data_IF_870690920894
#
_entry.id   IF_870690920894
#
_cell.length_a   1.000
_cell.length_b   1.000
_cell.length_c   1.000
_cell.angle_alpha   90.00
_cell.angle_beta   90.00
_cell.angle_gamma   90.00
#
_symmetry.space_group_name_H-M   'P 1'
#
loop_
_entity.id
_entity.type
_entity.pdbx_description
1 polymer ?
#
# COMPACT_ATOMS: atom_id res chain seq x y z
N UNK A 1 19.25 20.43 -19.96
CA UNK A 1 19.46 21.66 -21.16
C UNK A 1 20.88 21.31 -21.09
N UNK A 2 21.89 21.09 -19.64
CA UNK A 2 23.23 20.83 -19.74
C UNK A 2 23.37 19.45 -19.20
N UNK A 3 23.25 18.29 -19.63
CA UNK A 3 23.43 16.99 -19.21
C UNK A 3 22.55 16.48 -20.28
N UNK A 4 23.27 15.31 -21.34
CA UNK A 4 22.91 14.76 -21.63
C UNK A 4 22.19 13.26 -21.68
N UNK A 5 21.55 13.00 -22.59
CA UNK A 5 20.69 11.61 -22.59
C UNK A 5 19.31 11.81 -21.74
N UNK A 6 18.99 12.93 -21.10
CA UNK A 6 17.84 12.85 -20.07
C UNK A 6 16.41 12.70 -20.97
N UNK A 7 15.83 11.39 -20.33
CA UNK A 7 14.49 11.24 -20.88
C UNK A 7 13.67 12.56 -20.60
N UNK A 8 12.55 12.73 -21.59
CA UNK A 8 11.68 14.01 -21.81
C UNK A 8 10.71 13.41 -20.36
N UNK A 9 10.37 12.42 -19.75
CA UNK A 9 9.51 11.95 -18.60
C UNK A 9 10.51 12.00 -17.58
N UNK A 10 11.61 12.18 -17.44
CA UNK A 10 12.35 12.34 -15.79
C UNK A 10 13.22 14.13 -16.18
N UNK A 11 12.63 15.31 -16.43
CA UNK A 11 13.30 16.18 -15.91
C UNK A 11 13.03 16.90 -14.58
N UNK A 12 14.25 17.29 -14.15
CA UNK A 12 14.10 17.76 -12.50
C UNK A 12 13.73 19.22 -12.69
N UNK A 13 12.72 20.04 -12.27
CA UNK A 13 12.31 21.15 -12.87
C UNK A 13 11.81 22.11 -11.37
N UNK A 14 11.57 23.45 -11.44
CA UNK A 14 11.38 23.86 -10.33
C UNK A 14 10.04 23.18 -9.59
N UNK A 15 9.29 22.67 -9.78
CA UNK A 15 8.16 21.89 -9.46
C UNK A 15 8.38 20.31 -8.66
N UNK A 16 9.61 20.27 -8.73
CA UNK A 16 10.02 18.73 -8.37
C UNK A 16 10.45 18.57 -7.19
N UNK A 17 10.03 17.99 -6.46
CA UNK A 17 10.76 17.15 -4.88
C UNK A 17 11.76 16.44 -5.37
N UNK A 18 12.15 16.06 -4.08
CA UNK A 18 13.22 14.70 -4.52
C UNK A 18 13.07 14.28 -3.31
N UNK A 19 13.39 13.05 -3.23
CA UNK A 19 13.47 11.90 -1.98
C UNK A 19 14.94 11.07 -2.22
N UNK A 20 15.89 11.24 -1.37
CA UNK A 20 17.25 10.40 -1.37
C UNK A 20 17.08 9.18 -0.94
N UNK A 21 18.00 8.12 -2.53
CA UNK A 21 17.49 6.82 -2.24
C UNK A 21 18.93 6.08 -2.46
N UNK A 22 19.64 6.71 -2.26
CA UNK A 22 21.72 6.48 -2.03
C UNK A 22 21.83 5.30 -0.44
N UNK A 23 22.29 4.52 -0.88
CA UNK A 23 22.35 3.25 0.33
C UNK A 23 21.15 2.47 0.71
N UNK A 24 20.18 3.22 0.08
CA UNK A 24 18.54 2.56 0.34
C UNK A 24 18.09 1.13 -0.89
N UNK A 25 17.18 0.47 -0.10
CA UNK A 25 16.39 -0.46 -1.36
C UNK A 25 15.30 0.27 -1.53
N UNK A 26 14.49 0.39 -2.38
CA UNK A 26 12.75 0.48 -2.91
C UNK A 26 12.44 -0.63 -3.46
N UNK A 27 11.38 -1.01 -3.36
CA UNK A 27 10.54 -2.32 -3.28
C UNK A 27 9.34 -1.52 -3.74
N UNK A 28 8.47 -2.12 -4.52
CA UNK A 28 7.13 -2.69 -4.83
C UNK A 28 6.08 -2.22 -3.09
N UNK A 29 5.28 -1.40 -3.01
CA UNK A 29 4.93 -1.67 -1.57
C UNK A 29 4.02 -3.27 -1.75
N UNK A 30 3.91 -4.13 -0.39
CA UNK A 30 3.26 -5.39 -0.24
C UNK A 30 1.69 -5.71 -0.44
N UNK A 31 1.50 -6.28 -1.09
CA UNK A 31 -0.45 -6.80 -1.18
C UNK A 31 -0.74 -8.03 -0.28
N UNK A 32 -1.23 -7.79 0.49
CA UNK A 32 -1.92 -9.10 1.51
C UNK A 32 -3.43 -9.17 0.99
N UNK A 33 -3.88 -10.39 0.44
CA UNK A 33 -4.46 -10.49 -0.36
C UNK A 33 -5.63 -11.47 0.61
N UNK A 34 -4.90 -11.88 1.49
CA UNK A 34 -5.65 -12.83 2.54
C UNK A 34 -6.56 -11.94 4.12
N UNK A 35 -6.75 -10.65 4.12
CA UNK A 35 -7.18 -9.79 4.80
C UNK A 35 -8.56 -10.25 5.50
N UNK A 36 -8.67 -10.63 6.92
CA UNK A 36 -9.72 -10.59 7.62
C UNK A 36 -10.10 -9.42 8.34
N UNK A 37 -11.25 -8.27 8.06
CA UNK A 37 -11.47 -7.21 8.16
C UNK A 37 -11.91 -6.77 9.51
N UNK A 38 -11.25 -7.50 11.27
CA UNK A 38 -11.69 -7.88 12.29
C UNK A 38 -12.32 -6.19 13.04
N UNK A 39 -10.82 -5.82 12.60
CA UNK A 39 -10.89 -3.90 12.89
C UNK A 39 -9.85 -3.07 12.34
N UNK A 40 -10.14 -1.92 11.82
CA UNK A 40 -9.39 -0.89 11.53
C UNK A 40 -8.45 -0.45 11.92
N UNK A 41 -7.61 -0.75 13.00
CA UNK A 41 -6.34 -1.25 13.44
C UNK A 41 -5.38 -1.66 12.95
N UNK A 42 -6.03 -3.12 12.01
CA UNK A 42 -4.89 -3.88 11.10
C UNK A 42 -4.26 -2.55 10.32
N UNK A 43 -5.37 -1.75 9.46
CA UNK A 43 -4.50 -1.18 8.68
C UNK A 43 -2.65 -0.23 8.98
N UNK A 44 -3.18 0.28 10.07
CA UNK A 44 -2.03 1.33 10.70
C UNK A 44 -0.74 -0.52 10.96
N UNK A 45 -1.24 -1.43 11.48
CA UNK A 45 -0.27 -2.39 11.54
C UNK A 45 0.64 -2.77 10.14
N UNK A 46 -0.10 -3.37 9.20
CA UNK A 46 -0.25 -3.25 7.36
C UNK A 46 0.58 -2.14 7.00
N UNK A 47 0.24 -0.89 7.24
CA UNK A 47 1.30 -0.04 6.64
C UNK A 47 2.82 -0.04 7.19
N UNK A 48 2.74 -0.32 8.10
CA UNK A 48 4.35 -0.11 9.17
C UNK A 48 5.37 -1.45 8.86
N UNK A 49 4.08 -2.36 8.39
CA UNK A 49 5.07 -3.49 7.72
C UNK A 49 5.60 -3.74 6.13
N UNK A 50 5.29 -2.20 5.98
CA UNK A 50 5.06 -2.14 3.92
C UNK A 50 4.19 -2.95 3.42
N UNK A 51 3.06 -3.02 4.07
CA UNK A 51 1.47 -3.42 3.10
C UNK A 51 1.01 -1.74 2.67
N UNK A 52 0.88 -1.95 1.39
CA UNK A 52 0.48 -1.13 0.42
C UNK A 52 -1.60 -1.48 0.25
N UNK A 53 -1.56 -2.49 0.24
CA UNK A 53 -2.69 -2.97 -0.45
C UNK A 53 -3.02 -4.33 0.08
N UNK A 54 -4.41 -4.37 0.92
CA UNK A 54 -5.17 -4.87 1.80
C UNK A 54 -6.31 -5.23 1.27
N UNK A 55 -6.79 -6.55 0.42
CA UNK A 55 -7.59 -7.41 -0.01
C UNK A 55 -8.26 -8.58 0.57
N UNK A 56 -9.44 -8.56 0.77
CA UNK A 56 -10.20 -9.74 1.90
C UNK A 56 -11.53 -8.70 2.58
N UNK A 57 -12.56 -9.64 3.63
CA UNK A 57 -13.52 -9.32 3.53
C UNK A 57 -13.69 -9.19 5.42
N UNK A 58 -14.68 -8.33 5.66
CA UNK A 58 -15.30 -8.52 6.98
C UNK A 58 -16.11 -7.43 7.33
N UNK A 59 -16.85 -7.54 8.67
CA UNK A 59 -17.78 -6.95 8.95
C UNK A 59 -17.36 -6.37 10.84
N UNK A 60 -16.10 -6.42 11.12
CA UNK A 60 -15.95 -5.97 12.08
C UNK A 60 -15.64 -7.02 13.14
N UNK A 61 -15.54 -7.09 14.89
CA UNK A 61 -15.29 -8.38 15.39
C UNK A 61 -16.34 -9.74 15.23
N UNK A 62 -17.35 -9.32 14.56
CA UNK A 62 -18.30 -10.70 14.15
C UNK A 62 -17.82 -11.99 13.96
N UNK A 63 -18.23 -13.27 14.92
CA UNK A 63 -17.53 -14.43 14.45
C UNK A 63 -17.60 -15.11 13.10
N UNK A 64 -18.63 -14.40 12.15
CA UNK A 64 -18.18 -14.41 10.90
C UNK A 64 -16.98 -14.05 10.30
N UNK A 65 -16.71 -13.07 10.57
CA UNK A 65 -15.19 -12.12 9.92
C UNK A 65 -14.02 -12.81 10.66
N UNK A 66 -14.33 -13.38 12.05
CA UNK A 66 -13.10 -14.09 12.83
C UNK A 66 -12.75 -15.58 12.00
N UNK A 67 -13.71 -15.88 11.20
CA UNK A 67 -13.98 -17.49 10.71
C UNK A 67 -13.30 -17.56 8.69
N UNK A 68 -14.14 -16.25 8.42
CA UNK A 68 -14.02 -16.45 6.78
C UNK A 68 -13.78 -14.69 6.61
N UNK A 69 -12.95 -14.17 5.66
CA UNK A 69 -12.76 -13.13 4.52
C UNK A 69 -13.77 -12.60 3.92
N UNK A 70 -15.41 -12.69 4.90
CA UNK A 70 -16.40 -12.66 3.67
C UNK A 70 -17.04 -11.19 4.30
N UNK A 71 -17.41 -10.29 3.56
CA UNK A 71 -18.32 -9.09 3.86
C UNK A 71 -19.55 -9.30 3.07
N UNK A 72 -20.31 -10.68 3.83
CA UNK A 72 -21.57 -10.38 3.75
C UNK A 72 -23.00 -9.31 3.63
N UNK A 73 -23.39 -9.35 2.33
CA UNK A 73 -24.40 -8.27 2.05
C UNK A 73 -24.05 -7.74 1.28
N UNK A 74 -25.13 -7.45 0.26
CA UNK A 74 -25.49 -6.36 -0.82
C UNK A 74 -27.00 -6.24 -1.42
N UNK A 75 -27.73 -6.62 -0.36
CA UNK A 75 -29.21 -6.72 -0.16
C UNK A 75 -29.82 -5.66 0.33
#
# INVERSE_FOLDING_TARGET
DVMADVSKNLIVGVTTEVIAGEGLIVTAGGIDSHIHFICPQQAHEAIAAGLTTMIGGGTGPATGTCATTCTPNSH
#
